data_IF_673960396062
#
_entry.id   IF_673960396062
#
_cell.length_a   1.000
_cell.length_b   1.000
_cell.length_c   1.000
_cell.angle_alpha   90.00
_cell.angle_beta   90.00
_cell.angle_gamma   90.00
#
_symmetry.space_group_name_H-M   'P 1'
#
loop_
_entity.id
_entity.type
_entity.pdbx_description
1 polymer ?
#
# COMPACT_ATOMS: atom_id res chain seq x y z
N UNK A 1 29.67 -0.81 3.85
CA UNK A 1 30.16 0.39 4.36
C UNK A 1 30.60 0.66 5.46
N UNK A 2 31.89 1.40 5.60
CA UNK A 2 32.87 1.83 6.69
C UNK A 2 33.11 3.32 6.93
N UNK A 3 33.12 3.84 8.29
CA UNK A 3 33.58 5.19 8.50
C UNK A 3 34.95 5.53 7.90
N UNK A 4 35.69 4.66 7.99
CA UNK A 4 37.06 4.88 7.57
C UNK A 4 37.33 4.85 6.14
N UNK A 5 36.79 3.84 5.18
CA UNK A 5 36.44 4.56 3.81
C UNK A 5 35.34 5.37 3.43
N UNK A 6 34.52 6.48 4.72
CA UNK A 6 34.09 7.69 3.87
C UNK A 6 33.11 7.38 3.49
N UNK A 7 32.52 6.12 2.82
CA UNK A 7 31.41 5.56 2.13
C UNK A 7 29.99 4.69 3.05
N UNK A 8 29.64 5.94 3.75
CA UNK A 8 28.89 5.45 4.99
C UNK A 8 27.40 6.99 4.89
N UNK A 9 26.32 5.97 4.87
CA UNK A 9 25.24 7.18 4.72
C UNK A 9 24.29 7.46 5.89
N UNK A 10 24.18 8.21 6.76
CA UNK A 10 23.05 8.30 7.73
C UNK A 10 21.99 8.38 7.78
N UNK A 11 21.37 7.12 8.17
CA UNK A 11 19.78 7.21 8.38
C UNK A 11 18.90 8.56 8.10
N UNK A 12 19.40 9.45 8.99
CA UNK A 12 19.08 10.87 8.81
C UNK A 12 18.53 11.78 7.33
N UNK A 13 20.06 11.29 6.75
CA UNK A 13 20.31 11.78 5.80
C UNK A 13 19.31 11.18 4.35
N UNK A 14 18.79 9.80 4.91
CA UNK A 14 18.38 9.24 4.31
C UNK A 14 16.54 9.47 4.15
N UNK A 15 16.29 9.67 5.80
CA UNK A 15 14.61 9.83 5.53
C UNK A 15 14.28 11.62 5.42
N UNK A 16 15.30 12.11 4.88
CA UNK A 16 14.88 13.39 4.22
C UNK A 16 14.14 12.95 2.33
N UNK A 17 14.61 12.14 2.09
CA UNK A 17 14.35 11.55 0.98
C UNK A 17 13.49 10.18 0.64
N UNK A 18 13.18 9.61 1.44
CA UNK A 18 12.78 8.22 1.35
C UNK A 18 12.00 8.18 3.40
N UNK A 19 10.69 7.57 3.17
CA UNK A 19 9.88 7.21 4.33
C UNK A 19 10.58 5.92 4.81
N UNK A 20 10.41 6.24 6.19
CA UNK A 20 10.88 5.58 7.33
C UNK A 20 11.03 4.06 6.73
N UNK A 21 9.50 3.69 6.67
CA UNK A 21 9.02 2.74 6.35
C UNK A 21 9.73 1.88 4.82
N UNK A 22 10.08 2.73 3.93
CA UNK A 22 10.52 2.28 2.63
C UNK A 22 11.90 1.92 3.28
N UNK A 23 12.68 2.29 4.11
CA UNK A 23 14.18 1.97 4.61
C UNK A 23 14.03 0.90 5.15
N UNK A 24 12.93 0.94 6.24
CA UNK A 24 12.98 -0.77 6.78
C UNK A 24 12.43 -1.87 5.72
N UNK A 25 11.62 -1.65 4.71
CA UNK A 25 11.38 -2.79 3.86
C UNK A 25 12.54 -3.05 3.32
N UNK A 26 13.29 -2.28 2.66
CA UNK A 26 14.48 -2.43 1.82
C UNK A 26 15.77 -2.93 2.46
N UNK A 27 15.37 -2.91 3.77
CA UNK A 27 16.66 -3.46 4.86
C UNK A 27 16.31 -4.98 4.57
N UNK A 28 14.67 -5.46 5.19
CA UNK A 28 14.06 -6.68 5.56
C UNK A 28 13.87 -7.11 3.92
N UNK A 29 14.19 -6.62 2.77
CA UNK A 29 13.48 -6.94 1.38
C UNK A 29 14.94 -8.58 1.46
N UNK A 30 16.05 -8.03 1.80
CA UNK A 30 17.05 -9.16 1.75
C UNK A 30 17.66 -10.05 2.90
N UNK A 31 17.79 -11.15 2.85
CA UNK A 31 18.49 -12.13 3.78
C UNK A 31 19.44 -11.75 5.02
N UNK A 32 19.11 -11.52 6.23
CA UNK A 32 19.89 -11.03 7.01
C UNK A 32 21.61 -10.91 7.30
N UNK A 33 22.18 -12.56 6.60
CA UNK A 33 23.19 -12.93 6.14
C UNK A 33 23.94 -12.67 4.94
N UNK A 34 23.10 -11.74 3.69
CA UNK A 34 23.29 -11.60 2.58
C UNK A 34 24.20 -9.98 2.49
N UNK A 35 24.74 -9.78 1.73
CA UNK A 35 25.56 -8.57 1.91
C UNK A 35 24.32 -7.65 1.07
N UNK A 36 23.39 -6.57 1.91
CA UNK A 36 23.13 -5.67 1.10
C UNK A 36 23.22 -4.39 0.38
N UNK A 37 23.09 -4.59 -0.73
CA UNK A 37 23.73 -3.63 -1.83
C UNK A 37 22.83 -1.83 -1.98
N UNK A 38 23.28 -1.01 -1.16
CA UNK A 38 22.62 0.27 -0.80
C UNK A 38 22.84 1.07 -2.35
N UNK A 39 21.86 1.40 -2.60
CA UNK A 39 21.83 2.57 -3.78
C UNK A 39 20.41 3.30 -3.91
N UNK A 40 19.97 4.23 -4.18
CA UNK A 40 18.87 5.45 -4.76
C UNK A 40 17.93 4.26 -5.59
N UNK A 41 18.69 3.32 -6.12
CA UNK A 41 17.88 3.05 -7.73
C UNK A 41 17.15 1.65 -6.59
N UNK A 42 18.04 1.21 -5.32
CA UNK A 42 17.40 0.10 -4.61
C UNK A 42 16.20 0.53 -4.06
N UNK A 43 16.65 1.94 -2.97
CA UNK A 43 15.42 2.39 -2.52
C UNK A 43 13.91 2.77 -3.20
N UNK A 44 14.53 2.89 -4.47
CA UNK A 44 13.02 3.65 -5.75
C UNK A 44 12.33 2.14 -5.42
N UNK A 45 13.26 1.11 -5.57
CA UNK A 45 12.79 -0.02 -6.27
C UNK A 45 11.35 -0.60 -4.69
N UNK A 46 12.34 -0.41 -3.99
CA UNK A 46 11.72 -0.98 -2.47
C UNK A 46 10.38 -0.32 -2.15
N UNK A 47 10.57 1.57 -2.47
CA UNK A 47 9.70 2.12 -2.40
C UNK A 47 8.15 1.63 -3.12
N UNK A 48 8.57 1.48 -4.66
CA UNK A 48 7.38 0.94 -5.54
C UNK A 48 6.80 -0.64 -4.83
N UNK A 49 7.86 -1.22 -4.02
CA UNK A 49 6.80 -2.77 -3.92
C UNK A 49 6.15 -2.43 -3.07
N UNK A 50 6.78 -2.02 -1.90
CA UNK A 50 5.85 -1.48 -0.38
C UNK A 50 4.56 -0.58 -1.05
N UNK A 51 4.53 -0.13 -1.81
CA UNK A 51 3.19 1.02 -2.77
C UNK A 51 2.61 -0.12 -3.13
N UNK A 52 3.17 -1.35 -3.50
CA UNK A 52 1.68 -2.50 -4.57
C UNK A 52 1.21 -2.96 -3.42
N UNK A 53 1.98 -3.75 -1.61
CA UNK A 53 1.45 -3.89 -0.79
C UNK A 53 0.55 -3.22 0.39
N UNK A 54 1.08 -1.95 -0.10
CA UNK A 54 -0.39 -0.66 0.51
C UNK A 54 -1.39 -0.38 -0.52
N UNK A 55 -1.43 -0.60 -1.83
CA UNK A 55 -2.47 -0.99 -2.26
C UNK A 55 -3.40 -1.91 -2.09
N UNK A 56 -2.81 -2.75 -2.06
CA UNK A 56 -3.34 -4.44 -1.40
C UNK A 56 -4.32 -4.29 0.05
N UNK A 57 -3.42 -3.54 0.74
CA UNK A 57 -4.34 -3.16 2.13
C UNK A 57 -5.63 -2.27 1.77
N UNK A 58 -5.38 -1.65 0.39
CA UNK A 58 -6.83 -0.48 0.19
C UNK A 58 -7.51 -0.76 0.44
N UNK A 59 -6.87 -2.26 -0.98
CA UNK A 59 -8.54 -3.05 -1.69
C UNK A 59 -9.48 -3.48 -0.51
N UNK A 60 -7.99 -3.95 0.52
CA UNK A 60 -9.02 -5.47 1.43
C UNK A 60 -9.82 -4.47 2.38
N UNK A 61 -9.46 -3.13 2.68
CA UNK A 61 -10.26 -2.33 3.20
C UNK A 61 -11.27 -2.03 2.26
N UNK A 62 -11.26 -1.99 1.20
CA UNK A 62 -12.73 -1.95 0.33
C UNK A 62 -14.00 -2.57 0.08
N UNK A 63 -12.96 -4.15 0.29
CA UNK A 63 -14.15 -5.30 0.24
C UNK A 63 -14.28 -5.41 1.56
N UNK A 64 -13.82 -4.87 2.91
CA UNK A 64 -14.24 -5.24 4.49
C UNK A 64 -15.42 -4.00 4.58
N UNK A 65 -15.91 -3.08 4.38
CA UNK A 65 -16.82 -2.01 3.93
C UNK A 65 -17.90 -2.63 3.23
N UNK A 66 -18.08 -3.49 2.17
CA UNK A 66 -18.81 -3.78 1.58
C UNK A 66 -19.91 -4.96 1.93
N UNK A 67 -21.29 -4.95 1.88
CA UNK A 67 -22.38 -6.19 2.62
C UNK A 67 -21.52 -7.22 2.13
N UNK A 68 -21.28 -8.43 3.20
CA UNK A 68 -21.27 -9.78 3.03
C UNK A 68 -22.26 -10.54 2.43
N UNK A 69 -21.91 -11.56 2.16
CA UNK A 69 -22.35 -12.79 1.51
C UNK A 69 -21.67 -14.17 2.42
N UNK A 70 -22.77 -14.81 1.94
CA UNK A 70 -22.28 -16.23 2.41
C UNK A 70 -20.61 -17.20 1.07
N UNK A 71 -20.02 -18.05 1.69
CA UNK A 71 -19.39 -18.94 0.41
C UNK A 71 -19.76 -19.04 -0.66
N UNK A 72 -18.76 -19.35 -2.08
CA UNK A 72 -19.19 -19.97 -2.95
C UNK A 72 -18.01 -20.81 -3.36
N UNK A 73 -18.18 -21.81 -3.99
CA UNK A 73 -16.91 -22.67 -4.32
C UNK A 73 -15.43 -22.21 -4.84
N UNK A 74 -15.83 -21.26 -5.18
CA UNK A 74 -14.25 -20.52 -5.70
C UNK A 74 -14.10 -19.43 -4.57
N UNK A 75 -15.07 -18.96 -3.52
CA UNK A 75 -14.24 -18.45 -2.39
C UNK A 75 -13.73 -19.59 -1.44
N UNK A 76 -14.61 -20.40 -1.22
CA UNK A 76 -13.77 -21.72 -0.22
C UNK A 76 -12.48 -22.42 -0.67
N UNK A 77 -12.50 -22.55 -2.10
CA UNK A 77 -10.84 -22.53 -2.65
C UNK A 77 -10.05 -22.07 -2.28
N UNK A 78 -10.81 -20.61 -2.71
CA UNK A 78 -9.70 -19.28 -1.84
C UNK A 78 -8.87 -19.12 -0.74
N UNK A 79 -9.72 -19.62 0.35
CA UNK A 79 -9.75 -19.86 1.97
C UNK A 79 -8.51 -20.83 2.12
N UNK A 80 -8.83 -22.06 1.12
CA UNK A 80 -7.61 -22.76 1.33
C UNK A 80 -6.11 -21.97 1.07
N UNK A 81 -6.45 -21.36 -0.43
CA UNK A 81 -5.55 -20.93 -0.69
C UNK A 81 -4.42 -19.82 0.04
N UNK A 82 -5.12 -19.07 1.30
CA UNK A 82 -5.01 -17.65 1.89
C UNK A 82 -4.34 -18.83 3.31
N UNK A 83 -4.32 -20.09 3.75
CA UNK A 83 -4.26 -20.84 4.88
C UNK A 83 -2.81 -21.18 4.07
N UNK A 84 -2.78 -21.78 3.01
CA UNK A 84 -1.55 -22.04 2.26
C UNK A 84 -0.43 -21.11 2.08
N UNK A 85 -0.65 -19.87 1.67
CA UNK A 85 0.05 -18.61 1.83
C UNK A 85 1.12 -18.23 3.12
N UNK A 86 -0.25 -18.57 3.77
CA UNK A 86 0.35 -18.33 5.60
C UNK A 86 1.17 -19.30 6.10
N UNK A 87 1.11 -20.51 5.80
CA UNK A 87 2.08 -21.62 5.90
C UNK A 87 3.16 -21.39 5.80
N UNK A 88 3.14 -21.17 3.98
CA UNK A 88 4.75 -20.66 3.17
C UNK A 88 5.21 -19.81 3.69
N UNK A 89 4.49 -18.46 3.62
CA UNK A 89 5.07 -17.35 4.78
C UNK A 89 5.51 -17.54 6.55
N UNK A 90 5.31 -18.47 7.32
CA UNK A 90 5.78 -19.49 8.20
C UNK A 90 7.15 -19.97 8.41
N UNK A 91 6.78 -20.77 7.39
CA UNK A 91 8.04 -21.88 6.86
C UNK A 91 9.15 -21.25 6.74
N UNK A 92 9.12 -19.84 5.33
CA UNK A 92 10.19 -18.97 4.72
C UNK A 92 10.94 -18.15 6.46
N UNK A 93 9.94 -17.70 7.53
CA UNK A 93 10.77 -17.18 8.70
C UNK A 93 10.78 -18.09 9.24
N UNK A 94 10.68 -19.92 9.66
CA UNK A 94 11.14 -20.41 10.29
C UNK A 94 12.69 -21.07 9.78
N UNK A 95 12.84 -21.03 8.22
CA UNK A 95 13.98 -21.12 7.14
C UNK A 95 14.83 -19.49 7.91
N UNK A 96 15.64 -19.90 9.07
CA UNK A 96 16.72 -18.91 9.28
C UNK A 96 16.36 -17.40 8.78
N UNK A 97 14.88 -17.14 9.21
CA UNK A 97 14.14 -15.79 8.85
C UNK A 97 14.31 -15.10 7.93
N UNK A 98 14.50 -16.13 6.56
CA UNK A 98 14.01 -16.04 5.48
C UNK A 98 12.61 -14.72 4.54
N UNK A 99 13.29 -13.35 5.30
CA UNK A 99 12.25 -12.21 5.18
C UNK A 99 11.81 -12.11 3.28
N UNK A 100 13.21 -12.26 2.82
CA UNK A 100 13.22 -12.06 1.22
C UNK A 100 12.14 -13.13 0.71
N UNK A 101 12.53 -14.66 1.02
CA UNK A 101 10.90 -15.58 0.69
C UNK A 101 9.80 -15.10 1.35
N UNK A 102 9.40 -14.74 2.81
CA UNK A 102 8.04 -14.42 3.33
C UNK A 102 7.49 -13.55 2.68
N UNK A 103 8.28 -12.42 2.26
CA UNK A 103 7.78 -11.25 1.82
C UNK A 103 7.26 -11.46 0.19
N UNK A 104 7.71 -12.56 -0.44
CA UNK A 104 7.04 -12.92 -1.63
C UNK A 104 6.00 -13.76 -1.65
N UNK A 105 5.84 -14.27 -0.26
CA UNK A 105 4.22 -14.82 -0.64
C UNK A 105 3.38 -13.72 0.23
N UNK A 106 3.79 -12.45 0.52
CA UNK A 106 2.84 -11.39 0.93
C UNK A 106 2.09 -10.80 -0.75
N UNK A 107 3.59 -10.80 -1.06
CA UNK A 107 3.13 -10.72 -2.48
C UNK A 107 1.95 -10.89 -3.22
N UNK A 108 2.08 -12.80 -3.21
CA UNK A 108 1.24 -13.66 -3.83
C UNK A 108 0.02 -13.63 -3.29
N UNK A 109 0.05 -13.09 -1.18
CA UNK A 109 -1.26 -12.55 -0.67
C UNK A 109 -2.18 -11.30 -1.68
N UNK A 110 -1.47 -10.15 -2.01
CA UNK A 110 -1.92 -8.84 -2.61
C UNK A 110 -2.37 -9.42 -3.67
N UNK A 111 -1.90 -10.22 -4.54
CA UNK A 111 -2.11 -10.83 -5.72
C UNK A 111 -3.49 -11.62 -5.37
N UNK A 112 -3.68 -12.14 -5.10
CA UNK A 112 -5.08 -12.97 -4.65
C UNK A 112 -6.32 -11.83 -4.10
N UNK A 113 -6.23 -10.54 -3.10
CA UNK A 113 -6.93 -10.24 -2.91
C UNK A 113 -6.83 -9.31 -3.99
N UNK A 114 -6.79 -8.38 -4.93
CA UNK A 114 -6.75 -7.62 -5.82
C UNK A 114 -7.38 -8.73 -6.71
N UNK A 115 -7.40 -9.58 -7.15
CA UNK A 115 -7.99 -10.69 -8.14
C UNK A 115 -9.44 -10.97 -7.63
N UNK A 116 -9.40 -10.85 -6.39
CA UNK A 116 -11.36 -11.08 -5.57
C UNK A 116 -11.61 -10.49 -5.69
N UNK A 117 -10.91 -8.73 -5.26
CA UNK A 117 -11.85 -7.44 -5.16
C UNK A 117 -12.49 -7.05 -6.81
N UNK A 118 -11.59 -7.52 -7.72
CA UNK A 118 -11.74 -7.44 -9.05
C UNK A 118 -13.19 -8.50 -9.58
N UNK A 119 -13.16 -9.23 -9.26
CA UNK A 119 -14.35 -10.29 -9.30
C UNK A 119 -15.46 -9.93 -8.82
N UNK A 120 -15.25 -9.31 -7.72
CA UNK A 120 -16.54 -9.20 -6.83
C UNK A 120 -16.90 -7.27 -7.59
N UNK A 121 -16.65 -6.46 -7.90
CA UNK A 121 -16.40 -5.72 -8.76
C UNK A 121 -17.02 -5.75 -9.70
N UNK A 122 -16.69 -6.34 -10.94
CA UNK A 122 -16.91 -6.23 -12.12
C UNK A 122 -18.23 -7.20 -12.26
N UNK A 123 -18.82 -8.11 -11.50
CA UNK A 123 -19.87 -8.99 -11.40
C UNK A 123 -20.80 -8.43 -10.87
N UNK A 124 -20.05 -7.23 -9.43
CA UNK A 124 -21.50 -6.40 -8.65
C UNK A 124 -21.75 -7.61 -7.84
N UNK A 125 -20.90 -8.51 -6.92
CA UNK A 125 -21.43 -9.32 -6.20
C UNK A 125 -20.96 -9.03 -4.95
N UNK A 126 -21.61 -9.12 -3.73
CA UNK A 126 -21.29 -9.51 -2.62
C UNK A 126 -20.15 -10.31 -2.07
N UNK A 127 -18.81 -9.72 -1.63
CA UNK A 127 -17.59 -11.05 -0.98
C UNK A 127 -18.10 -11.49 -0.11
N UNK A 128 -17.63 -13.08 0.31
CA UNK A 128 -17.65 -13.70 1.12
C UNK A 128 -17.22 -12.51 2.48
N UNK A 129 -17.69 -12.77 3.47
CA UNK A 129 -17.18 -12.07 4.56
C UNK A 129 -16.24 -13.07 5.57
N UNK A 130 -16.13 -13.90 5.54
CA UNK A 130 -15.26 -14.68 6.04
C UNK A 130 -13.87 -15.17 5.53
N UNK A 131 -14.26 -14.84 3.91
CA UNK A 131 -12.80 -14.71 3.27
C UNK A 131 -11.74 -13.48 3.33
N UNK A 132 -12.99 -12.77 3.49
CA UNK A 132 -12.41 -11.32 3.94
C UNK A 132 -11.89 -11.01 4.67
N UNK A 133 -12.39 -11.56 6.28
CA UNK A 133 -11.89 -11.46 7.68
C UNK A 133 -10.59 -12.10 7.52
N UNK A 134 -10.40 -13.56 6.50
CA UNK A 134 -9.38 -14.08 6.59
C UNK A 134 -7.79 -13.56 5.88
N UNK A 135 -8.18 -12.73 5.07
CA UNK A 135 -7.25 -12.20 4.36
C UNK A 135 -6.59 -10.84 5.34
N UNK A 136 -7.61 -10.27 6.11
CA UNK A 136 -7.27 -8.86 6.96
C UNK A 136 -6.43 -9.63 8.23
N UNK A 137 -6.66 -10.91 7.98
CA UNK A 137 -5.91 -11.54 9.48
C UNK A 137 -4.42 -11.66 9.12
N UNK A 138 -4.52 -12.58 8.16
CA UNK A 138 -3.16 -12.84 7.74
C UNK A 138 -2.21 -11.76 7.03
N UNK A 139 -2.61 -10.69 5.86
CA UNK A 139 -2.16 -10.09 5.95
C UNK A 139 -2.02 -8.67 6.88
N UNK A 140 -2.53 -8.62 8.07
CA UNK A 140 -1.99 -8.30 9.47
C UNK A 140 -1.26 -8.55 10.00
N UNK A 141 -1.19 -9.91 10.46
CA UNK A 141 -0.45 -11.32 10.74
C UNK A 141 0.74 -10.98 9.90
N UNK A 142 1.13 -11.07 8.36
CA UNK A 142 2.62 -11.18 8.14
C UNK A 142 2.98 -10.00 7.99
N UNK A 143 2.45 -8.47 8.28
CA UNK A 143 2.32 -7.42 8.08
C UNK A 143 3.12 -6.43 9.11
N UNK A 144 2.99 -7.21 10.45
CA UNK A 144 3.42 -7.14 11.80
C UNK A 144 4.69 -8.21 12.52
N UNK A 145 5.04 -9.08 11.60
CA UNK A 145 5.54 -10.21 11.75
C UNK A 145 7.07 -9.16 11.35
N UNK A 146 6.72 -9.00 9.53
CA UNK A 146 8.20 -8.07 8.95
C UNK A 146 8.81 -6.43 9.58
N UNK A 147 7.24 -6.14 9.99
CA UNK A 147 6.93 -4.39 10.66
C UNK A 147 6.99 -3.52 9.87
N UNK A 148 5.79 -4.02 8.83
CA UNK A 148 5.42 -2.72 7.42
C UNK A 148 3.92 -2.87 7.07
N UNK A 149 3.78 -1.71 6.84
CA UNK A 149 2.22 -1.27 7.01
C UNK A 149 1.07 -1.59 8.34
N UNK A 150 2.12 -1.78 9.34
CA UNK A 150 1.18 -1.82 10.55
C UNK A 150 0.23 -0.45 10.30
N UNK A 151 -1.05 -0.97 10.93
CA UNK A 151 -1.73 -0.07 11.54
C UNK A 151 -1.30 0.94 12.59
N UNK A 152 -0.40 1.95 12.47
CA UNK A 152 0.02 2.64 13.50
C UNK A 152 -1.24 3.69 13.90
N UNK A 153 -1.95 3.11 14.98
CA UNK A 153 -2.12 3.85 16.19
C UNK A 153 -1.43 4.77 16.29
N UNK A 154 -1.40 5.66 15.04
CA UNK A 154 0.17 6.72 15.33
C UNK A 154 0.11 7.16 17.11
N UNK A 155 1.47 7.11 17.43
CA UNK A 155 2.39 7.93 18.67
C UNK A 155 1.43 9.32 17.83
N UNK A 156 0.80 10.14 18.87
CA UNK A 156 0.41 11.83 18.45
C UNK A 156 1.85 11.80 18.13
N UNK A 157 2.23 12.11 16.90
CA UNK A 157 3.24 13.04 16.78
C UNK A 157 3.36 13.91 15.58
N UNK A 158 3.17 14.93 15.83
CA UNK A 158 3.11 15.96 15.46
C UNK A 158 2.80 15.90 13.71
N UNK A 159 1.94 15.08 12.96
CA UNK A 159 1.76 15.80 11.61
C UNK A 159 1.07 17.53 11.79
N UNK A 160 1.62 18.41 12.76
CA UNK A 160 1.45 19.76 12.03
C UNK A 160 1.69 20.32 10.34
N UNK A 161 2.43 19.65 9.69
CA UNK A 161 2.32 19.96 8.24
C UNK A 161 1.42 19.19 7.42
N UNK A 162 0.56 17.89 7.55
CA UNK A 162 0.22 17.28 6.53
C UNK A 162 -1.40 17.57 6.52
N UNK A 163 -2.07 17.86 7.22
CA UNK A 163 -3.78 18.07 7.48
C UNK A 163 -4.29 19.32 6.65
N UNK A 164 -3.31 20.66 7.02
CA UNK A 164 -3.37 21.73 6.05
C UNK A 164 -3.22 21.60 4.72
N UNK A 165 -2.37 20.50 4.08
CA UNK A 165 -2.23 20.46 2.65
C UNK A 165 -2.98 19.29 2.42
N UNK A 166 -3.59 18.75 2.81
CA UNK A 166 -4.42 17.88 2.56
C UNK A 166 -6.18 18.41 2.27
N UNK A 167 -6.52 19.17 3.31
CA UNK A 167 -7.64 20.27 3.56
C UNK A 167 -7.33 20.97 2.22
N UNK A 168 -6.40 21.67 2.09
CA UNK A 168 -5.76 22.26 0.43
C UNK A 168 -6.69 21.80 -0.85
N UNK A 169 -5.77 20.73 -0.56
CA UNK A 169 -6.15 19.47 -2.40
C UNK A 169 -7.62 19.15 -2.03
N UNK A 170 -8.34 18.97 -1.25
CA UNK A 170 -9.26 18.48 -1.07
C UNK A 170 -10.20 20.37 -1.62
N UNK A 171 -10.25 21.32 -1.17
CA UNK A 171 -10.83 22.83 -1.30
C UNK A 171 -10.21 22.60 -2.62
N UNK A 172 -9.50 22.20 -3.12
CA UNK A 172 -8.99 22.50 -4.71
C UNK A 172 -9.71 21.85 -5.34
N UNK A 173 -9.84 20.62 -5.14
CA UNK A 173 -10.46 19.72 -6.14
C UNK A 173 -12.54 19.77 -5.78
N UNK A 174 -12.66 20.18 -5.00
CA UNK A 174 -13.96 20.86 -4.77
C UNK A 174 -14.18 22.06 -5.51
N UNK A 175 -13.26 23.08 -5.77
CA UNK A 175 -13.47 24.19 -6.61
C UNK A 175 -13.26 23.57 -8.00
N UNK A 176 -12.87 22.56 -8.70
CA UNK A 176 -12.88 22.12 -9.72
C UNK A 176 -14.04 21.10 -10.24
N UNK A 177 -14.86 20.53 -8.95
CA UNK A 177 -16.13 19.65 -9.24
C UNK A 177 -17.06 20.76 -9.08
N UNK A 178 -16.97 21.66 -8.59
CA UNK A 178 -18.24 23.21 -8.85
C UNK A 178 -18.01 23.80 -10.03
N UNK A 179 -16.36 23.88 -10.70
CA UNK A 179 -16.41 24.56 -12.11
C UNK A 179 -17.18 23.41 -13.16
N UNK A 180 -16.68 22.06 -12.98
CA UNK A 180 -17.25 21.28 -14.06
C UNK A 180 -18.86 21.55 -13.90
N UNK A 181 -19.50 21.73 -12.38
CA UNK A 181 -20.87 21.58 -12.49
C UNK A 181 -21.86 22.60 -13.12
N UNK A 182 -20.53 23.89 -12.90
CA UNK A 182 -21.10 25.15 -13.26
C UNK A 182 -20.55 24.94 -15.20
N UNK A 183 -20.38 24.11 -15.82
CA UNK A 183 -19.72 24.42 -16.94
C UNK A 183 -18.37 24.78 -17.04
N UNK A 184 -17.78 25.59 -16.90
CA UNK A 184 -16.53 26.17 -16.66
C UNK A 184 -15.62 25.25 -16.52
N UNK A 185 -15.36 24.52 -17.65
CA UNK A 185 -14.57 23.38 -18.16
C UNK A 185 -12.67 23.83 -18.19
N UNK A 186 -12.94 25.44 -18.82
CA UNK A 186 -11.63 25.94 -18.69
C UNK A 186 -10.83 25.75 -17.31
N UNK A 187 -11.77 26.41 -16.33
CA UNK A 187 -11.08 26.85 -15.04
C UNK A 187 -11.06 25.38 -14.25
N UNK A 188 -12.20 24.37 -14.78
CA UNK A 188 -11.52 23.14 -14.40
C UNK A 188 -10.00 22.16 -14.72
N UNK A 189 -10.18 22.77 -16.23
CA UNK A 189 -8.86 22.23 -16.45
C UNK A 189 -7.24 22.88 -15.97
N UNK A 190 -7.83 24.02 -15.85
CA UNK A 190 -6.39 25.00 -15.26
C UNK A 190 -6.24 24.01 -13.81
N UNK A 191 -6.95 23.82 -13.00
CA UNK A 191 -7.06 23.95 -11.52
C UNK A 191 -6.53 21.93 -11.56
N UNK A 192 -6.84 20.70 -12.88
CA UNK A 192 -6.17 19.98 -12.90
C UNK A 192 -4.95 20.00 -13.45
N UNK A 193 -4.46 21.64 -13.65
CA UNK A 193 -2.86 20.89 -14.61
C UNK A 193 -2.13 21.73 -13.36
N UNK A 194 -2.94 22.36 -12.66
CA UNK A 194 -1.84 22.77 -11.47
C UNK A 194 -1.68 21.97 -9.96
N UNK A 195 -2.96 20.84 -10.26
CA UNK A 195 -2.81 19.89 -9.41
C UNK A 195 -1.74 19.38 -10.04
N UNK A 196 -1.62 18.40 -11.01
CA UNK A 196 -0.73 17.93 -11.67
C UNK A 196 0.94 18.61 -11.20
N UNK A 197 0.95 19.63 -11.92
CA UNK A 197 2.35 20.14 -11.64
C UNK A 197 2.56 20.52 -10.30
N UNK A 198 2.28 19.82 -9.10
CA UNK A 198 2.51 19.94 -7.88
C UNK A 198 2.15 18.04 -7.23
N UNK A 199 2.18 17.56 -8.11
CA UNK A 199 3.03 16.00 -8.11
C UNK A 199 1.22 15.64 -7.76
N UNK A 200 -0.10 15.89 -8.04
CA UNK A 200 -1.19 15.56 -7.49
C UNK A 200 -1.91 14.95 -8.90
N UNK A 201 -2.15 14.13 -8.82
CA UNK A 201 -2.79 13.20 -10.12
C UNK A 201 -4.07 12.62 -9.77
N UNK A 202 -5.34 12.98 -10.50
CA UNK A 202 -6.53 13.05 -10.28
C UNK A 202 -7.35 11.94 -10.81
N UNK A 203 -7.96 10.93 -10.22
CA UNK A 203 -8.86 9.91 -11.12
C UNK A 203 -10.11 9.96 -10.98
N UNK A 204 -10.77 10.54 -11.83
CA UNK A 204 -11.71 10.57 -11.97
C UNK A 204 -12.75 8.66 -11.89
N UNK A 205 -13.63 8.72 -11.32
CA UNK A 205 -14.03 7.39 -10.61
C UNK A 205 -15.90 7.44 -10.88
N UNK A 206 -16.86 6.46 -11.02
CA UNK A 206 -18.27 6.69 -11.15
C UNK A 206 -18.97 7.02 -9.45
N UNK A 207 -17.78 6.76 -8.42
CA UNK A 207 -18.19 7.04 -6.52
C UNK A 207 -17.42 8.37 -6.60
N UNK A 208 -16.61 8.79 -7.31
CA UNK A 208 -16.31 10.32 -6.92
C UNK A 208 -14.89 10.66 -7.64
N UNK A 209 -13.96 11.79 -7.10
CA UNK A 209 -12.80 11.89 -7.40
C UNK A 209 -11.82 11.22 -7.10
N UNK A 210 -10.73 10.19 -7.08
CA UNK A 210 -9.46 9.72 -5.97
C UNK A 210 -8.58 10.51 -6.96
N UNK A 211 -7.91 10.85 -5.75
CA UNK A 211 -6.36 11.53 -5.85
C UNK A 211 -4.72 10.71 -5.44
N UNK A 212 -3.72 10.90 -5.79
CA UNK A 212 -2.86 10.08 -5.63
C UNK A 212 -1.53 11.72 -5.86
N UNK A 213 -0.77 11.60 -4.82
CA UNK A 213 0.53 12.34 -4.45
C UNK A 213 1.61 10.85 -5.69
N UNK A 214 2.01 11.66 -6.22
CA UNK A 214 3.49 11.32 -7.29
C UNK A 214 5.20 11.32 -6.33
#
# INVERSE_FOLDING_TARGET
>A
MSKSLGNFFMVIDILEHYDPETLRFFIVSTHYRSPLDFSDARLTEAQKSLARLRQAQETLGELSEMLSAGPTAESLALREKVKELREAFMEAMRDDFNTALAISHMFALAKEINIYHKAVVDAGIKPDGKLVAMFNDVFAETCSIIGVLEKTAAPAAEEAGDSKEAELVEMLIAMRQDARKNKNYALADELRNKLNEIGIVLQDTPQGVKWSKQ
#
